data_IF_933438643023
#
_entry.id   IF_933438643023
#
_cell.length_a   1.000
_cell.length_b   1.000
_cell.length_c   1.000
_cell.angle_alpha   90.00
_cell.angle_beta   90.00
_cell.angle_gamma   90.00
#
_symmetry.space_group_name_H-M   'P 1'
#
loop_
_entity.id
_entity.type
_entity.pdbx_description
1 polymer ?
#
# COMPACT_ATOMS: atom_id res chain seq x y z
N UNK A 1 -14.05 15.31 4.16
CA UNK A 1 -12.26 14.24 4.28
C UNK A 1 -13.41 13.74 5.65
N UNK A 2 -13.45 12.41 6.05
CA UNK A 2 -13.98 11.16 6.57
C UNK A 2 -12.08 11.34 8.07
N UNK A 3 -11.98 11.62 9.01
CA UNK A 3 -11.32 11.33 9.97
C UNK A 3 -11.23 9.72 10.74
N UNK A 4 -10.11 9.66 10.91
CA UNK A 4 -10.24 8.15 11.19
C UNK A 4 -10.95 8.46 12.56
N UNK A 5 -11.34 9.20 13.26
CA UNK A 5 -12.25 9.52 14.93
C UNK A 5 -13.48 9.60 14.34
N UNK A 6 -14.27 10.21 13.15
CA UNK A 6 -15.51 9.81 12.42
C UNK A 6 -15.77 9.02 12.08
N UNK A 7 -14.90 7.89 11.39
CA UNK A 7 -14.95 6.31 11.26
C UNK A 7 -15.47 5.91 12.71
N UNK A 8 -14.69 5.78 13.78
CA UNK A 8 -15.38 5.33 14.76
C UNK A 8 -16.43 5.61 14.93
N UNK A 9 -16.70 6.96 15.62
CA UNK A 9 -18.00 7.64 15.82
C UNK A 9 -19.11 6.75 14.98
N UNK A 10 -18.79 6.83 13.74
CA UNK A 10 -19.69 6.41 12.92
C UNK A 10 -20.02 4.88 13.39
N UNK A 11 -19.16 3.88 13.61
CA UNK A 11 -19.09 2.77 14.15
C UNK A 11 -19.85 2.73 15.57
N UNK A 12 -19.41 3.63 16.85
CA UNK A 12 -20.25 3.75 17.73
C UNK A 12 -21.39 3.91 17.86
N UNK A 13 -21.87 4.94 16.98
CA UNK A 13 -23.56 5.28 16.41
C UNK A 13 -24.23 4.04 16.05
N UNK A 14 -23.62 3.57 14.97
CA UNK A 14 -24.60 2.19 14.41
C UNK A 14 -24.43 1.47 15.38
N UNK A 15 -23.23 1.02 16.17
CA UNK A 15 -23.45 0.14 17.25
C UNK A 15 -24.76 0.89 18.47
N UNK A 16 -25.07 1.59 18.61
CA UNK A 16 -26.11 1.96 19.75
C UNK A 16 -27.41 2.13 19.34
N UNK A 17 -27.10 2.23 17.84
CA UNK A 17 -28.91 2.34 16.95
C UNK A 17 -29.59 1.53 16.40
N UNK A 18 -28.31 0.36 16.69
CA UNK A 18 -29.05 -1.26 16.04
C UNK A 18 -28.76 -1.07 14.27
N UNK A 19 -28.02 -0.02 13.79
CA UNK A 19 -27.48 -0.30 12.30
C UNK A 19 -26.17 -0.98 12.18
N UNK A 20 -26.04 -2.62 12.76
CA UNK A 20 -25.15 -3.04 12.64
C UNK A 20 -23.88 -3.30 11.52
N UNK A 21 -24.83 -3.16 10.07
CA UNK A 21 -24.38 -3.22 8.71
C UNK A 21 -23.44 -2.37 8.34
N UNK A 22 -23.49 -1.03 8.61
CA UNK A 22 -23.38 0.53 8.67
C UNK A 22 -22.02 0.66 9.65
N UNK A 23 -22.34 0.12 10.71
CA UNK A 23 -21.30 -0.05 11.88
C UNK A 23 -20.31 -0.91 11.94
N UNK A 24 -20.31 -2.10 10.92
CA UNK A 24 -19.26 -2.75 10.74
C UNK A 24 -18.56 -2.66 9.36
N UNK A 25 -19.07 -1.90 8.30
CA UNK A 25 -18.88 -1.55 7.28
C UNK A 25 -17.61 0.03 7.85
N UNK A 26 -17.95 0.92 8.74
CA UNK A 26 -17.57 2.06 9.35
C UNK A 26 -15.96 1.51 10.17
N UNK A 27 -16.58 0.86 10.96
CA UNK A 27 -15.02 -0.26 11.10
C UNK A 27 -14.33 -1.11 10.37
N UNK A 28 -14.45 -1.79 9.37
CA UNK A 28 -13.69 -1.95 8.08
C UNK A 28 -12.72 -0.84 7.64
N UNK A 29 -13.47 -0.18 7.00
CA UNK A 29 -12.93 1.53 6.53
C UNK A 29 -12.56 2.39 7.51
N UNK A 30 -12.26 2.31 8.65
CA UNK A 30 -11.72 2.86 9.71
C UNK A 30 -10.05 1.62 9.82
N UNK A 31 -10.38 0.70 9.51
CA UNK A 31 -8.50 -0.54 9.49
C UNK A 31 -8.11 0.32 7.89
N UNK A 32 -8.67 -0.06 7.16
CA UNK A 32 -8.37 -0.02 5.70
C UNK A 32 -7.28 1.60 5.97
N UNK A 33 -8.56 2.83 6.27
CA UNK A 33 -7.66 3.92 6.51
C UNK A 33 -6.26 4.27 7.17
N UNK A 34 -6.70 3.52 8.22
CA UNK A 34 -5.51 3.42 9.10
C UNK A 34 -3.96 2.85 8.59
N UNK A 35 -4.18 1.67 8.07
CA UNK A 35 -3.32 1.09 6.80
C UNK A 35 -2.75 2.10 5.88
N UNK A 36 -3.73 2.82 5.29
CA UNK A 36 -3.23 3.61 4.54
C UNK A 36 -2.37 4.91 5.21
N UNK A 37 -2.57 5.62 6.10
CA UNK A 37 -2.20 6.50 6.89
C UNK A 37 -0.93 5.64 7.19
N UNK A 38 -0.67 4.79 7.21
CA UNK A 38 0.64 4.47 7.88
C UNK A 38 0.64 4.70 9.57
N UNK A 39 -0.52 4.24 10.07
CA UNK A 39 -0.62 3.90 11.36
C UNK A 39 0.62 2.51 11.86
N UNK A 40 0.73 2.31 13.72
CA UNK A 40 1.20 1.19 13.87
C UNK A 40 0.59 0.02 13.28
N UNK A 41 1.37 -0.97 12.51
CA UNK A 41 0.84 -2.23 11.79
C UNK A 41 0.77 -3.07 13.43
N UNK A 42 1.46 -3.02 14.58
CA UNK A 42 0.80 -4.11 15.63
C UNK A 42 -0.66 -3.15 16.19
N UNK A 43 -0.95 -1.80 16.33
CA UNK A 43 -1.95 -1.72 16.38
C UNK A 43 -3.59 -1.80 15.77
N UNK A 44 -3.24 -1.61 14.35
CA UNK A 44 -4.16 -2.00 13.45
C UNK A 44 -4.25 -3.46 13.71
N UNK A 45 -3.42 -4.47 14.02
CA UNK A 45 -3.84 -5.76 13.45
C UNK A 45 -4.74 -5.80 15.13
N UNK A 46 -4.13 -5.34 16.77
CA UNK A 46 -5.10 -5.65 17.25
C UNK A 46 -6.88 -5.56 17.23
N UNK A 47 -6.65 -3.92 16.54
CA UNK A 47 -8.38 -3.23 16.10
C UNK A 47 -8.91 -4.28 15.24
N UNK A 48 -8.00 -4.73 14.17
CA UNK A 48 -8.40 -5.51 13.15
C UNK A 48 -9.12 -7.04 13.78
N UNK A 49 -8.27 -7.56 14.36
CA UNK A 49 -8.66 -8.63 15.75
C UNK A 49 -9.80 -8.22 16.57
N UNK A 50 -10.30 -7.20 16.87
CA UNK A 50 -11.71 -7.24 17.61
C UNK A 50 -12.64 -7.14 16.98
N UNK A 51 -12.13 -6.01 15.81
CA UNK A 51 -13.45 -5.79 15.24
C UNK A 51 -13.95 -7.29 14.21
N UNK A 52 -13.27 -7.62 14.00
CA UNK A 52 -13.71 -9.42 13.03
C UNK A 52 -14.21 -10.08 13.57
N UNK A 53 -13.62 -10.06 15.22
CA UNK A 53 -14.43 -11.51 15.83
C UNK A 53 -15.93 -10.61 16.28
N UNK A 54 -16.46 -9.20 16.58
CA UNK A 54 -17.71 -9.02 16.33
C UNK A 54 -18.56 -8.72 15.29
N UNK A 55 -17.74 -8.66 13.88
CA UNK A 55 -18.25 -9.06 12.32
C UNK A 55 -18.71 -10.25 12.18
N UNK A 56 -18.00 -11.71 12.82
CA UNK A 56 -18.53 -13.32 13.15
C UNK A 56 -19.47 -13.21 14.09
N UNK A 57 -19.67 -12.42 14.87
CA UNK A 57 -20.80 -12.63 16.42
C UNK A 57 -21.99 -11.85 15.41
N UNK A 58 -22.12 -11.21 14.85
CA UNK A 58 -23.22 -10.44 14.37
C UNK A 58 -23.52 -10.85 13.08
N UNK A 59 -22.47 -11.59 12.62
CA UNK A 59 -22.96 -12.14 10.90
C UNK A 59 -22.49 -11.59 9.99
N UNK A 60 -22.06 -10.75 9.93
CA UNK A 60 -21.83 -9.26 8.97
C UNK A 60 -20.50 -10.13 8.32
N UNK A 61 -20.80 -10.81 6.71
CA UNK A 61 -19.53 -11.57 7.02
C UNK A 61 -18.71 -10.76 5.36
N UNK A 62 -18.99 -10.04 4.87
CA UNK A 62 -18.87 -9.23 3.68
C UNK A 62 -17.66 -8.12 4.14
N UNK A 63 -17.85 -7.56 5.52
CA UNK A 63 -16.68 -6.04 6.06
C UNK A 63 -15.87 -7.06 7.20
N UNK A 64 -16.13 -8.33 7.52
CA UNK A 64 -15.48 -9.22 7.95
C UNK A 64 -14.24 -9.72 6.51
N UNK A 65 -15.04 -10.24 5.50
CA UNK A 65 -14.15 -10.98 4.67
C UNK A 65 -12.74 -9.92 4.20
N UNK A 66 -13.54 -8.63 3.93
CA UNK A 66 -12.48 -7.08 3.70
C UNK A 66 -11.47 -6.63 4.39
N UNK A 67 -12.03 -6.68 6.20
CA UNK A 67 -11.02 -6.75 7.22
C UNK A 67 -10.05 -7.98 7.48
N UNK A 68 -10.10 -9.17 6.95
CA UNK A 68 -9.45 -9.97 6.89
C UNK A 68 -8.27 -9.94 5.81
N UNK A 69 -8.69 -9.12 4.58
CA UNK A 69 -8.17 -9.32 3.22
C UNK A 69 -6.59 -7.98 3.97
N UNK A 70 -6.94 -7.12 4.88
CA UNK A 70 -5.95 -6.10 5.28
C UNK A 70 -4.90 -6.33 5.98
N UNK A 71 -5.71 -7.23 7.60
CA UNK A 71 -4.80 -8.31 8.98
C UNK A 71 -4.05 -8.71 7.79
N UNK A 72 -3.93 -9.63 6.64
CA UNK A 72 -3.59 -10.52 6.08
C UNK A 72 -2.01 -10.06 5.30
N UNK A 73 -2.40 -8.67 4.70
CA UNK A 73 -1.04 -7.68 4.32
C UNK A 73 -0.38 -6.92 5.43
N UNK A 74 -1.19 -6.90 6.65
CA UNK A 74 -0.43 -6.39 7.78
C UNK A 74 0.39 -7.18 8.01
N UNK A 75 0.11 -8.94 8.19
CA UNK A 75 0.44 -9.98 8.88
C UNK A 75 2.21 -10.17 8.07
N UNK A 76 2.01 -9.88 6.69
CA UNK A 76 2.80 -10.48 5.54
C UNK A 76 3.95 -9.44 5.68
N UNK A 77 3.76 -8.08 5.95
CA UNK A 77 4.97 -7.48 6.49
C UNK A 77 5.70 -7.43 7.85
N UNK A 78 5.14 -8.20 8.64
CA UNK A 78 5.10 -8.16 9.83
C UNK A 78 6.04 -9.35 10.27
N UNK A 79 5.50 -10.62 9.79
CA UNK A 79 5.63 -12.16 9.93
C UNK A 79 6.46 -12.32 8.97
N UNK A 80 7.20 -13.23 9.29
CA UNK A 80 7.50 -14.62 8.62
C UNK A 80 6.29 -15.33 7.96
N UNK A 81 6.36 -15.58 6.53
CA UNK A 81 5.34 -16.66 5.99
C UNK A 81 5.22 -17.93 6.54
N UNK A 82 6.40 -18.89 6.95
CA UNK A 82 6.47 -19.92 7.58
C UNK A 82 5.44 -19.35 9.00
N UNK A 83 5.39 -18.37 9.78
CA UNK A 83 4.78 -18.47 10.79
C UNK A 83 3.25 -17.87 10.35
N UNK A 84 3.06 -17.44 9.35
CA UNK A 84 1.14 -17.34 8.54
C UNK A 84 0.80 -18.65 8.63
N UNK A 85 1.18 -19.51 8.26
CA UNK A 85 0.76 -21.06 7.51
C UNK A 85 -0.02 -21.34 8.77
N UNK A 86 0.71 -21.41 10.33
CA UNK A 86 -0.30 -21.72 11.34
C UNK A 86 -1.48 -20.88 11.81
N UNK A 87 -1.87 -19.88 11.54
CA UNK A 87 -2.79 -19.12 12.08
C UNK A 87 -3.73 -18.69 11.04
N UNK A 88 -4.75 -19.67 10.51
CA UNK A 88 -5.56 -20.12 10.10
C UNK A 88 -6.55 -18.69 9.52
N UNK A 89 -6.02 -18.70 8.26
CA UNK A 89 -7.35 -17.81 7.16
C UNK A 89 -5.95 -18.30 6.20
N UNK A 90 -6.00 -19.07 5.21
CA UNK A 90 -4.60 -18.56 4.04
C UNK A 90 -5.66 -17.50 3.39
N UNK A 91 -5.13 -16.59 2.65
CA UNK A 91 -5.40 -15.46 1.83
C UNK A 91 -6.26 -16.11 0.38
N UNK A 92 -5.59 -17.05 0.54
CA UNK A 92 -5.16 -17.75 -0.54
C UNK A 92 -7.19 -18.43 -1.09
N UNK A 93 -7.54 -19.01 0.14
CA UNK A 93 -8.89 -19.54 0.61
C UNK A 93 -9.47 -18.45 0.00
N UNK A 94 -9.44 -17.32 0.28
CA UNK A 94 -10.38 -16.14 0.34
C UNK A 94 -10.50 -15.69 -0.94
N UNK A 95 -9.19 -15.68 -1.70
CA UNK A 95 -9.17 -15.13 -3.06
C UNK A 95 -9.91 -16.08 -3.76
N UNK A 96 -9.74 -17.30 -3.61
CA UNK A 96 -10.62 -18.60 -4.55
C UNK A 96 -11.90 -18.45 -4.29
N UNK A 97 -12.45 -17.97 -3.03
CA UNK A 97 -13.70 -18.01 -2.92
C UNK A 97 -14.26 -17.08 -3.41
N UNK A 98 -13.46 -16.12 -3.42
CA UNK A 98 -14.04 -14.49 -4.21
C UNK A 98 -14.50 -14.61 -5.48
N UNK A 99 -13.39 -15.27 -6.27
CA UNK A 99 -13.03 -15.47 -7.53
C UNK A 99 -14.73 -16.67 -7.99
N UNK A 100 -14.64 -17.76 -7.16
CA UNK A 100 -15.78 -18.70 -7.34
C UNK A 100 -17.18 -18.09 -7.19
N UNK A 101 -17.37 -17.30 -6.55
CA UNK A 101 -18.39 -16.64 -6.02
C UNK A 101 -18.96 -15.40 -7.03
N UNK A 102 -17.57 -14.96 -7.74
CA UNK A 102 -18.22 -13.53 -8.66
C UNK A 102 -17.93 -12.25 -7.64
N UNK A 103 -17.26 -12.51 -6.85
CA UNK A 103 -17.04 -11.51 -5.28
C UNK A 103 -16.39 -10.61 -6.03
N UNK A 104 -16.57 -9.65 -6.88
CA UNK A 104 -15.19 -8.54 -8.09
C UNK A 104 -14.97 -7.33 -6.86
N UNK A 105 -15.49 -7.24 -5.38
CA UNK A 105 -15.33 -6.16 -4.55
C UNK A 105 -13.50 -6.65 -3.88
N UNK A 106 -14.18 -7.94 -3.02
CA UNK A 106 -13.29 -8.56 -2.36
C UNK A 106 -12.04 -9.00 -3.34
N UNK A 107 -12.39 -9.60 -4.66
CA UNK A 107 -10.94 -10.54 -5.18
C UNK A 107 -10.11 -9.10 -6.14
N UNK A 108 -10.16 -8.04 -6.17
CA UNK A 108 -9.93 -6.68 -6.37
C UNK A 108 -9.04 -5.66 -5.41
N UNK A 109 -10.22 -6.28 -4.13
CA UNK A 109 -9.21 -5.51 -2.73
C UNK A 109 -8.20 -6.61 -2.95
N UNK A 110 -8.13 -7.56 -2.34
CA UNK A 110 -7.17 -8.72 -2.02
C UNK A 110 -5.98 -8.74 -3.51
N UNK A 111 -6.14 -8.25 -4.57
CA UNK A 111 -5.23 -8.08 -5.76
C UNK A 111 -4.36 -6.91 -5.49
N UNK A 112 -5.25 -5.62 -5.13
CA UNK A 112 -4.38 -4.58 -4.46
C UNK A 112 -3.00 -4.64 -4.28
N UNK A 113 -3.88 -5.60 -2.67
CA UNK A 113 -2.81 -5.16 -1.38
C UNK A 113 -1.99 -6.65 -1.40
N UNK A 114 -2.23 -7.23 -2.27
CA UNK A 114 -0.83 -8.65 -2.69
C UNK A 114 0.23 -7.59 -3.90
N UNK A 115 -0.49 -6.45 -4.76
CA UNK A 115 0.24 -5.95 -5.89
C UNK A 115 1.26 -5.08 -4.36
N UNK A 116 0.73 -4.81 -3.56
CA UNK A 116 1.39 -3.49 -2.73
C UNK A 116 2.49 -4.39 -1.88
N UNK A 117 2.10 -5.55 -1.54
CA UNK A 117 3.04 -6.18 -0.49
C UNK A 117 3.78 -7.25 -2.06
N UNK A 118 3.88 -7.37 -2.68
CA UNK A 118 4.85 -7.91 -4.11
C UNK A 118 5.87 -6.85 -3.81
N UNK A 119 5.30 -5.51 -4.52
CA UNK A 119 6.01 -4.32 -4.68
C UNK A 119 6.80 -3.92 -3.50
N UNK A 120 6.79 -4.12 -2.13
CA UNK A 120 7.20 -3.57 -1.12
C UNK A 120 8.70 -4.77 -1.18
N UNK A 121 7.94 -5.94 -1.21
CA UNK A 121 9.54 -6.47 -1.36
C UNK A 121 9.91 -7.04 -2.65
N UNK A 122 10.01 -6.47 -3.32
CA UNK A 122 10.56 -6.49 -4.75
C UNK A 122 10.38 -7.03 -5.56
N UNK A 123 9.13 -8.33 -5.66
CA UNK A 123 9.04 -8.60 -6.73
C UNK A 123 8.05 -8.21 -7.94
N UNK A 124 8.73 -7.22 -8.69
CA UNK A 124 8.10 -6.49 -9.30
C UNK A 124 7.17 -7.04 -10.35
N UNK A 125 7.37 -8.20 -10.86
CA UNK A 125 6.51 -8.89 -12.11
C UNK A 125 5.12 -9.67 -11.26
N UNK A 126 5.58 -10.01 -10.12
CA UNK A 126 4.59 -10.82 -9.38
C UNK A 126 3.37 -9.07 -9.18
N UNK A 127 3.81 -7.80 -8.57
CA UNK A 127 2.95 -7.02 -8.70
C UNK A 127 2.57 -6.47 -9.51
N UNK A 128 2.49 -6.33 -10.81
CA UNK A 128 2.49 -6.41 -12.00
C UNK A 128 1.26 -6.77 -12.59
N UNK A 129 1.44 -8.55 -12.15
CA UNK A 129 0.73 -9.42 -12.87
C UNK A 129 -0.89 -9.10 -12.00
N UNK A 130 -0.61 -8.82 -10.15
CA UNK A 130 -1.72 -8.45 -9.64
C UNK A 130 -2.83 -7.57 -10.25
N UNK A 131 -1.97 -6.22 -10.47
CA UNK A 131 -2.36 -4.67 -10.96
C UNK A 131 -2.99 -5.11 -12.24
N UNK A 132 -2.80 -6.11 -12.74
CA UNK A 132 -3.71 -6.56 -14.37
C UNK A 132 -4.72 -7.13 -13.86
N UNK A 133 -4.30 -7.87 -13.24
CA UNK A 133 -5.65 -9.13 -12.22
C UNK A 133 -6.88 -8.19 -12.36
N UNK A 134 -6.68 -7.38 -10.90
CA UNK A 134 -7.34 -6.16 -10.63
C UNK A 134 -8.28 -5.49 -11.80
N UNK A 135 -7.52 -4.95 -12.49
CA UNK A 135 -7.83 -4.25 -13.65
C UNK A 135 -8.90 -5.28 -14.88
N UNK A 136 -8.66 -5.94 -15.16
CA UNK A 136 -9.48 -6.92 -15.47
C UNK A 136 -10.91 -7.11 -15.10
N UNK A 137 -10.81 -7.72 -13.57
CA UNK A 137 -12.06 -7.60 -12.92
C UNK A 137 -12.96 -6.42 -12.66
N UNK A 138 -12.32 -5.79 -12.41
CA UNK A 138 -12.92 -3.77 -12.88
C UNK A 138 -13.00 -3.73 -13.93
N UNK A 139 -12.92 -4.44 -14.73
CA UNK A 139 -13.44 -3.73 -16.36
C UNK A 139 -14.53 -3.29 -16.83
N UNK A 140 -15.94 -4.48 -16.37
CA UNK A 140 -16.88 -4.07 -16.48
C UNK A 140 -17.63 -3.35 -15.42
N UNK A 141 -16.66 -2.95 -14.20
CA UNK A 141 -17.16 -2.05 -12.99
C UNK A 141 -17.88 -0.40 -13.43
N UNK A 142 -18.97 -0.29 -13.14
CA UNK A 142 -19.46 1.26 -13.86
C UNK A 142 -18.71 2.01 -12.54
N UNK A 143 -18.50 2.00 -11.24
CA UNK A 143 -17.58 2.78 -10.97
C UNK A 143 -16.20 1.60 -10.11
N UNK A 144 -14.86 2.11 -10.98
CA UNK A 144 -13.76 1.33 -10.21
C UNK A 144 -13.58 1.66 -8.87
N UNK A 145 -13.44 0.72 -8.22
CA UNK A 145 -13.33 0.51 -6.75
C UNK A 145 -11.58 1.40 -6.59
N UNK A 146 -11.67 1.46 -5.33
CA UNK A 146 -9.89 1.89 -4.72
C UNK A 146 -9.16 2.91 -6.07
N UNK A 147 -10.09 3.98 -6.82
CA UNK A 147 -9.16 4.73 -6.99
C UNK A 147 -8.52 5.70 -6.17
N UNK A 148 -7.55 5.74 -5.44
CA UNK A 148 -6.94 6.94 -4.04
C UNK A 148 -5.24 6.95 -4.66
N UNK A 149 -5.27 8.09 -3.42
CA UNK A 149 -3.80 8.25 -3.75
C UNK A 149 -2.91 6.98 -3.26
N UNK A 150 -2.71 6.47 -2.72
CA UNK A 150 -2.51 4.74 -2.62
C UNK A 150 -2.26 3.85 -3.29
N UNK A 151 -3.42 3.63 -3.66
CA UNK A 151 -3.53 2.30 -5.74
C UNK A 151 -2.86 3.73 -6.44
N UNK A 152 -2.90 4.86 -6.88
CA UNK A 152 -2.07 5.90 -7.93
C UNK A 152 -0.68 6.12 -7.68
N UNK A 153 -0.09 5.37 -6.48
CA UNK A 153 1.02 5.75 -6.26
C UNK A 153 1.62 4.21 -6.44
N UNK A 154 1.19 2.80 -5.81
CA UNK A 154 1.93 1.64 -6.09
C UNK A 154 1.55 1.22 -7.55
N UNK A 155 0.25 1.49 -8.25
CA UNK A 155 0.46 1.14 -9.51
C UNK A 155 1.48 2.08 -10.34
N UNK A 156 1.92 3.64 -10.46
CA UNK A 156 2.85 3.92 -10.77
C UNK A 156 4.50 3.25 -10.61
N UNK A 157 4.55 3.45 -9.53
CA UNK A 157 5.96 2.73 -8.66
C UNK A 157 6.37 1.14 -9.29
N UNK A 158 5.31 0.41 -9.26
CA UNK A 158 5.24 -1.08 -9.79
C UNK A 158 5.10 -0.58 -11.45
N UNK A 159 4.56 0.31 -12.30
CA UNK A 159 4.97 0.19 -13.96
C UNK A 159 6.47 0.94 -14.21
N UNK A 160 6.96 2.11 -13.15
CA UNK A 160 8.29 2.39 -13.01
C UNK A 160 9.19 0.96 -13.42
N UNK A 161 9.38 0.00 -11.95
CA UNK A 161 10.00 -0.98 -12.17
C UNK A 161 9.68 -2.05 -12.75
N UNK A 162 8.69 -1.92 -13.92
CA UNK A 162 8.85 -2.75 -15.02
C UNK A 162 9.21 -2.28 -16.06
N UNK A 163 8.88 -0.56 -16.01
CA UNK A 163 10.11 0.13 -17.20
C UNK A 163 11.34 -0.25 -17.17
N UNK A 164 12.08 0.16 -16.13
CA UNK A 164 13.59 -0.20 -15.70
C UNK A 164 13.68 -1.47 -16.53
N UNK A 165 12.85 -2.62 -15.92
CA UNK A 165 13.21 -4.31 -15.91
C UNK A 165 12.82 -4.75 -17.38
N UNK A 166 11.98 -4.09 -18.37
CA UNK A 166 12.14 -4.09 -19.28
C UNK A 166 12.26 -3.61 -20.69
N UNK A 167 12.91 -2.10 -20.44
CA UNK A 167 13.06 -1.47 -21.23
C UNK A 167 11.75 -0.87 -22.29
N UNK A 168 10.18 -1.79 -22.09
CA UNK A 168 9.38 -1.40 -22.30
C UNK A 168 8.57 -0.22 -22.35
N UNK A 169 7.95 0.86 -23.08
CA UNK A 169 7.69 2.00 -23.52
C UNK A 169 6.16 2.08 -22.87
N UNK A 170 5.57 1.19 -22.87
CA UNK A 170 4.28 0.50 -22.37
C UNK A 170 4.12 0.42 -20.99
N UNK A 171 5.58 0.47 -20.14
CA UNK A 171 5.12 0.79 -18.66
C UNK A 171 5.27 1.99 -18.13
N UNK A 172 6.15 2.64 -19.14
CA UNK A 172 6.81 4.49 -18.48
C UNK A 172 5.31 5.17 -19.13
N UNK A 173 4.61 4.88 -19.96
CA UNK A 173 3.48 5.51 -20.28
C UNK A 173 2.25 5.18 -19.12
N UNK A 174 2.39 4.33 -18.72
CA UNK A 174 0.76 3.36 -18.22
C UNK A 174 1.49 4.33 -16.25
N UNK A 175 3.01 4.83 -15.86
CA UNK A 175 3.52 5.31 -15.48
C UNK A 175 2.98 6.83 -14.90
N UNK A 176 3.29 7.24 -15.95
CA UNK A 176 2.83 8.55 -16.35
C UNK A 176 1.52 9.17 -16.24
N UNK A 177 0.59 8.29 -16.72
CA UNK A 177 -0.94 8.15 -16.47
C UNK A 177 -1.22 7.98 -14.88
N UNK A 178 -0.47 7.46 -14.09
CA UNK A 178 -0.20 7.49 -12.85
C UNK A 178 0.10 8.62 -12.31
N UNK A 179 1.18 8.96 -12.30
CA UNK A 179 1.50 10.47 -11.96
C UNK A 179 0.80 11.17 -12.34
N UNK A 180 -0.06 11.50 -13.42
CA UNK A 180 -1.16 12.53 -14.05
C UNK A 180 -2.36 12.27 -12.69
N UNK A 181 -2.23 11.32 -12.22
CA UNK A 181 -4.13 10.85 -11.38
C UNK A 181 -3.67 11.47 -9.92
N UNK A 182 -2.04 11.23 -9.93
CA UNK A 182 -1.67 12.04 -8.37
C UNK A 182 -1.64 13.89 -8.61
N UNK A 183 -1.03 14.16 -9.41
CA UNK A 183 -1.01 15.48 -10.35
C UNK A 183 -2.56 16.43 -10.47
N UNK A 184 -3.60 15.48 -10.53
CA UNK A 184 -4.72 16.28 -10.19
C UNK A 184 -5.43 15.69 -8.76
N UNK A 185 -4.75 15.03 -7.82
CA UNK A 185 -5.61 15.16 -6.46
C UNK A 185 -4.64 16.29 -6.23
N UNK A 186 -3.35 16.75 -6.04
CA UNK A 186 -2.67 17.39 -5.42
C UNK A 186 -3.32 18.91 -5.84
N UNK A 187 -3.73 19.22 -7.59
CA UNK A 187 -4.07 20.19 -7.79
C UNK A 187 -5.73 20.46 -7.35
N UNK A 188 -6.48 19.37 -6.73
CA UNK A 188 -7.83 19.83 -6.35
C UNK A 188 -7.63 19.69 -4.81
N UNK A 189 -6.32 20.13 -4.39
CA UNK A 189 -5.98 20.26 -2.74
C UNK A 189 -5.71 18.91 -1.76
N UNK A 190 -5.49 18.02 -2.25
CA UNK A 190 -5.46 17.23 -1.74
C UNK A 190 -3.69 16.94 -1.24
N UNK A 191 -3.47 17.72 -0.35
CA UNK A 191 -2.04 17.73 0.39
C UNK A 191 -1.32 16.98 0.03
N UNK A 192 -2.30 15.33 0.79
CA UNK A 192 -1.76 14.45 1.46
C UNK A 192 -0.76 13.19 -0.05
N UNK A 193 -1.53 14.06 -1.52
CA UNK A 193 -0.70 13.30 -2.35
C UNK A 193 0.72 13.71 -3.03
N UNK A 194 0.73 14.81 -2.42
CA UNK A 194 2.24 15.43 -3.09
C UNK A 194 3.47 14.79 -2.80
N UNK A 195 3.76 13.96 -1.06
CA UNK A 195 4.70 12.78 -1.17
C UNK A 195 4.82 12.25 -2.15
N UNK A 196 3.46 11.53 -2.60
CA UNK A 196 3.75 10.64 -3.78
C UNK A 196 3.63 10.79 -4.55
N UNK A 197 3.30 11.87 -5.39
CA UNK A 197 3.66 12.73 -6.75
C UNK A 197 5.05 12.93 -6.78
N UNK A 198 5.65 13.21 -5.64
CA UNK A 198 7.27 13.89 -5.89
C UNK A 198 8.46 12.80 -6.22
N UNK A 199 7.70 11.49 -4.90
CA UNK A 199 8.57 10.52 -5.42
C UNK A 199 8.51 9.33 -6.51
N UNK A 200 7.01 9.21 -7.39
CA UNK A 200 6.99 8.87 -8.41
C UNK A 200 7.67 9.52 -9.82
N UNK A 201 7.50 10.93 -10.19
CA UNK A 201 8.09 11.58 -10.34
C UNK A 201 9.88 11.64 -10.62
N UNK A 202 10.53 11.56 -9.14
CA UNK A 202 11.89 10.98 -9.54
C UNK A 202 11.97 9.62 -9.58
N UNK A 203 11.17 8.63 -9.43
CA UNK A 203 11.28 7.49 -10.15
C UNK A 203 11.36 7.10 -11.56
N UNK A 204 10.19 7.84 -12.04
CA UNK A 204 10.45 8.40 -13.60
C UNK A 204 11.49 9.45 -14.87
N UNK A 205 12.56 10.14 -13.15
CA UNK A 205 13.00 10.88 -13.62
C UNK A 205 14.50 9.76 -14.09
N UNK A 206 14.86 8.84 -13.09
CA UNK A 206 15.34 7.72 -13.32
C UNK A 206 15.71 6.76 -14.13
N UNK A 207 14.26 6.48 -14.65
CA UNK A 207 14.04 5.82 -15.84
C UNK A 207 14.46 6.48 -17.12
N UNK A 208 14.05 7.70 -17.18
CA UNK A 208 13.99 8.60 -18.35
C UNK A 208 15.41 8.81 -18.62
N UNK A 209 16.34 8.78 -17.81
CA UNK A 209 17.84 9.23 -17.58
C UNK A 209 18.11 10.62 -17.41
N UNK A 210 16.94 10.89 -17.36
CA UNK A 210 17.04 12.94 -17.14
C UNK A 210 18.14 13.53 -15.78
N UNK A 211 18.57 14.42 -16.68
CA UNK A 211 19.85 15.07 -15.87
C UNK A 211 19.28 15.72 -14.39
N UNK A 212 18.33 15.87 -14.15
CA UNK A 212 17.22 16.38 -12.93
C UNK A 212 17.69 16.29 -11.79
N UNK A 213 17.78 16.74 -10.72
CA UNK A 213 18.23 16.74 -9.12
C UNK A 213 17.60 15.73 -8.29
N UNK A 214 17.21 14.39 -9.12
CA UNK A 214 16.38 13.28 -8.64
C UNK A 214 16.63 13.24 -6.96
N UNK A 215 17.66 13.09 -6.70
CA UNK A 215 17.98 13.12 -5.36
C UNK A 215 17.08 14.29 -4.37
N UNK A 216 17.39 15.65 -4.90
CA UNK A 216 16.54 16.32 -4.27
C UNK A 216 15.34 16.12 -4.06
N UNK A 217 14.48 15.59 -5.10
CA UNK A 217 12.93 14.91 -5.37
C UNK A 217 12.80 14.06 -4.62
N UNK A 218 14.14 13.33 -4.09
CA UNK A 218 13.49 11.97 -2.90
C UNK A 218 13.31 12.82 -1.44
N UNK A 219 14.50 13.71 -1.51
CA UNK A 219 14.22 14.28 -0.18
C UNK A 219 13.30 15.27 0.37
N UNK A 220 13.02 16.18 -0.80
CA UNK A 220 11.76 16.47 -0.72
C UNK A 220 9.84 15.38 -0.14
N UNK A 221 9.95 14.35 -1.32
CA UNK A 221 9.37 13.39 -0.87
C UNK A 221 9.13 12.82 0.12
N UNK A 222 10.25 12.52 0.83
CA UNK A 222 10.82 11.97 2.29
C UNK A 222 10.47 13.29 3.32
N UNK A 223 11.01 14.30 3.07
CA UNK A 223 10.39 15.39 4.11
C UNK A 223 8.83 15.94 4.27
N UNK A 224 7.61 15.54 2.78
CA UNK A 224 6.29 16.20 2.93
C UNK A 224 5.87 14.89 3.52
N UNK A 225 6.44 13.44 3.39
CA UNK A 225 5.84 12.63 3.46
C UNK A 225 6.33 12.06 5.86
N UNK A 226 6.95 12.65 6.40
CA UNK A 226 7.05 12.71 7.39
C UNK A 226 6.64 14.15 7.82
N UNK A 227 6.41 14.88 7.25
CA UNK A 227 5.34 16.06 7.64
C UNK A 227 4.20 15.77 7.71
N UNK A 228 3.59 14.90 7.15
CA UNK A 228 1.73 14.08 7.12
C UNK A 228 2.33 12.88 7.59
N UNK A 229 3.17 12.74 8.16
CA UNK A 229 2.97 11.32 8.85
C UNK A 229 2.87 9.93 8.59
N UNK A 230 3.45 10.25 7.15
CA UNK A 230 3.27 8.94 6.73
C UNK A 230 4.44 8.54 6.82
N UNK A 231 4.28 7.64 7.42
CA UNK A 231 6.10 6.83 7.77
C UNK A 231 6.45 5.12 6.79
N UNK A 232 5.50 4.89 6.35
CA UNK A 232 5.67 3.84 5.35
C UNK A 232 6.31 4.27 3.74
N UNK A 233 5.23 5.66 3.64
CA UNK A 233 5.95 6.09 2.60
C UNK A 233 7.58 7.12 2.43
N UNK A 234 7.62 7.33 3.82
CA UNK A 234 8.83 8.14 4.09
C UNK A 234 10.13 7.27 4.40
N UNK A 235 9.33 5.56 4.60
CA UNK A 235 10.66 4.65 4.36
C UNK A 235 10.56 4.32 2.99
N UNK A 236 9.58 3.83 2.17
CA UNK A 236 9.52 3.21 1.00
C UNK A 236 10.50 4.40 0.03
N UNK A 237 10.50 5.59 0.18
CA UNK A 237 11.08 7.02 -0.29
C UNK A 237 12.61 6.93 -0.06
N UNK A 238 13.23 6.73 1.35
CA UNK A 238 14.17 6.47 1.75
C UNK A 238 14.90 5.35 1.09
N UNK A 239 14.08 4.00 0.39
CA UNK A 239 14.84 2.92 0.49
C UNK A 239 14.94 3.14 -1.43
N UNK A 240 14.12 3.96 -2.05
CA UNK A 240 13.84 4.30 -3.42
C UNK A 240 15.49 5.32 -3.39
N UNK A 241 15.70 6.23 -2.57
CA UNK A 241 16.80 7.15 -2.85
C UNK A 241 17.84 6.29 -2.75
N UNK A 242 18.06 5.48 -1.47
CA UNK A 242 19.13 4.75 -1.49
C UNK A 242 19.65 3.61 -2.66
N UNK A 243 18.42 2.91 -3.13
CA UNK A 243 18.86 2.46 -4.49
C UNK A 243 19.33 2.89 -5.90
N UNK A 244 18.82 3.96 -6.03
CA UNK A 244 19.37 5.62 -7.04
C UNK A 244 21.00 5.48 -6.78
N UNK A 245 21.26 6.07 -5.41
CA UNK A 245 22.53 6.44 -4.73
C UNK A 245 23.77 5.03 -4.65
N UNK A 246 23.36 3.99 -4.65
CA UNK A 246 23.75 2.79 -4.79
C UNK A 246 24.53 2.19 -6.29
N UNK A 247 23.49 2.54 -6.86
CA UNK A 247 23.11 2.65 -8.59
C UNK A 247 24.46 3.15 -9.15
N UNK A 248 24.71 4.95 -8.69
CA UNK A 248 25.34 5.62 -8.96
C UNK A 248 27.13 5.52 -8.45
N UNK A 249 27.07 4.24 -7.57
CA UNK A 249 28.30 4.41 -6.83
C UNK A 249 28.28 5.41 -5.75
N UNK A 250 27.34 5.83 -5.27
CA UNK A 250 27.17 6.74 -3.98
C UNK A 250 27.41 6.61 -2.65
N UNK A 251 28.17 6.62 -1.53
CA UNK A 251 28.20 5.80 -0.22
C UNK A 251 27.27 6.25 1.01
N UNK A 252 26.49 7.45 0.06
CA UNK A 252 25.54 7.92 0.95
C UNK A 252 24.42 7.13 1.18
N UNK A 253 24.34 5.84 -0.10
CA UNK A 253 23.36 4.99 -0.15
C UNK A 253 23.15 4.05 1.54
N UNK A 254 24.20 3.99 1.88
CA UNK A 254 24.36 3.55 3.24
C UNK A 254 23.20 4.00 4.65
N UNK A 255 22.86 5.79 4.18
CA UNK A 255 22.51 6.71 5.48
C UNK A 255 21.01 6.49 5.19
N UNK A 256 20.73 6.21 3.52
CA UNK A 256 19.22 5.98 3.60
C UNK A 256 19.12 4.98 3.54
N UNK A 257 19.59 3.61 3.69
CA UNK A 257 19.19 2.40 3.83
C UNK A 257 19.01 2.07 5.42
N UNK A 258 19.64 2.77 6.29
CA UNK A 258 19.72 2.39 7.93
C UNK A 258 18.37 3.49 8.03
N UNK A 259 17.67 4.78 7.62
CA UNK A 259 16.66 5.49 7.52
C UNK A 259 15.58 4.67 7.39
N UNK A 260 15.54 3.99 6.15
CA UNK A 260 14.75 2.91 5.58
C UNK A 260 14.17 2.00 6.65
N UNK A 261 15.24 1.53 7.12
CA UNK A 261 15.11 0.14 8.26
C UNK A 261 14.77 0.83 9.22
N UNK A 262 15.09 1.91 9.89
CA UNK A 262 14.44 2.31 11.39
C UNK A 262 12.94 3.24 11.04
N UNK A 263 12.49 3.25 9.91
CA UNK A 263 11.11 3.69 9.29
C UNK A 263 10.41 2.27 9.15
N UNK A 264 10.99 1.53 8.78
CA UNK A 264 9.86 0.20 8.48
C UNK A 264 9.89 -0.35 9.97
N UNK A 265 11.01 -0.34 10.76
CA UNK A 265 10.28 -1.07 12.55
C UNK A 265 9.70 0.41 13.28
N UNK A 266 9.53 1.17 12.94
CA UNK A 266 9.18 2.43 13.57
C UNK A 266 7.07 2.09 13.06
N UNK A 267 7.40 1.75 11.41
CA UNK A 267 5.81 0.93 11.17
C UNK A 267 4.94 0.08 11.67
N UNK A 268 5.93 -0.71 12.42
CA UNK A 268 5.68 -2.10 12.40
C UNK A 268 6.43 -3.58 11.83
N UNK A 269 6.86 -2.91 10.35
CA UNK A 269 6.87 -3.90 9.70
C UNK A 269 8.20 -4.65 9.36
N UNK A 270 8.54 -5.49 10.22
CA UNK A 270 9.81 -6.22 10.96
C UNK A 270 10.26 -6.75 9.81
N UNK A 271 9.05 -7.81 9.19
CA UNK A 271 9.61 -8.79 8.31
C UNK A 271 10.50 -7.87 7.07
N UNK A 272 10.08 -6.83 6.73
CA UNK A 272 10.32 -5.85 5.36
C UNK A 272 11.70 -5.24 6.03
N UNK A 273 11.86 -4.85 6.95
CA UNK A 273 12.93 -4.25 7.92
C UNK A 273 14.40 -5.38 7.58
N UNK A 274 13.60 -6.66 8.11
CA UNK A 274 14.99 -7.26 8.05
C UNK A 274 14.89 -7.93 6.49
N UNK A 275 13.99 -7.82 5.73
CA UNK A 275 14.14 -8.28 4.04
C UNK A 275 15.07 -6.95 3.84
N UNK A 276 15.11 -6.02 4.19
CA UNK A 276 15.82 -4.79 3.54
C UNK A 276 17.07 -5.04 3.79
N UNK A 277 17.49 -5.37 5.27
CA UNK A 277 19.31 -5.60 5.31
C UNK A 277 19.70 -6.67 4.54
N UNK A 278 19.05 -7.63 4.64
CA UNK A 278 19.48 -8.69 3.77
C UNK A 278 19.51 -8.56 2.45
N UNK A 279 19.16 -8.22 1.76
CA UNK A 279 19.13 -7.58 0.24
C UNK A 279 20.07 -6.75 -0.28
N UNK A 280 20.30 -6.13 0.50
CA UNK A 280 21.52 -4.48 0.70
C UNK A 280 22.68 -4.92 -0.51
N UNK A 281 22.77 -5.00 -1.79
CA UNK A 281 23.59 -5.05 -2.36
C UNK A 281 24.85 -4.88 -2.20
N UNK A 282 25.70 -5.17 -1.04
CA UNK A 282 26.82 -4.43 -1.01
C UNK A 282 28.06 -5.75 -1.51
#
# INVERSE_FOLDING_TARGET
KLTLESLLHGYQVGMQTGDIENAMFSAHVYVIESFIYGRSLPEIEREADSFIKQMVEYKQMAPKDLTLAVRHAILSLKNDPSLMVCKNVQQKDLLERAIENNNVVLASYIYSLSGIEAYIFGKYESAASMVQKRKEMEEHMSRKMFQNGMTALFDGLIFVAMAYKTNDIKWSVKALNAASKLEQYVKKGINICEHKLLLLEAELDVVEKNSGNVLNMYDRAIAVAEKNKFVHEQAIASERAADFLLRNGDVRAAQYYGKAHNLYLQWGAQRKADHLIKNIPF
#
